data_IF_028961525134
#
_entry.id   IF_028961525134
#
_cell.length_a   1.000
_cell.length_b   1.000
_cell.length_c   1.000
_cell.angle_alpha   90.00
_cell.angle_beta   90.00
_cell.angle_gamma   90.00
#
_symmetry.space_group_name_H-M   'P 1'
#
loop_
_entity.id
_entity.type
_entity.pdbx_description
1 polymer ?
#
# COMPACT_ATOMS: atom_id res chain seq x y z
N UNK A 1 9.50 -17.83 -15.71
CA UNK A 1 9.99 -17.94 -14.38
C UNK A 1 9.89 -16.22 -13.74
N UNK A 2 9.01 -15.56 -14.50
CA UNK A 2 8.74 -14.26 -14.40
C UNK A 2 7.38 -13.52 -13.57
N UNK A 3 6.29 -14.53 -13.34
CA UNK A 3 5.43 -14.52 -12.80
C UNK A 3 5.12 -14.32 -11.50
N UNK A 4 5.85 -14.98 -10.73
CA UNK A 4 6.26 -15.12 -9.04
C UNK A 4 6.58 -13.71 -8.42
N UNK A 5 6.74 -12.95 -8.73
CA UNK A 5 7.88 -11.68 -8.57
C UNK A 5 6.43 -10.67 -7.94
N UNK A 6 5.39 -11.02 -8.70
CA UNK A 6 4.30 -10.01 -9.08
C UNK A 6 3.14 -10.56 -7.33
N UNK A 7 3.73 -12.09 -7.07
CA UNK A 7 2.42 -12.16 -6.43
C UNK A 7 2.07 -12.14 -5.07
N UNK A 8 3.41 -11.01 -4.30
CA UNK A 8 3.21 -10.25 -2.85
C UNK A 8 3.24 -9.10 -3.24
N UNK A 9 2.30 -8.26 -4.39
CA UNK A 9 2.84 -6.64 -4.32
C UNK A 9 1.24 -6.41 -4.37
N UNK A 10 0.63 -5.30 -3.73
CA UNK A 10 -0.58 -4.49 -3.53
C UNK A 10 -0.26 -3.01 -4.69
N UNK A 11 -1.08 -2.88 -5.27
CA UNK A 11 -1.14 -0.59 -5.36
C UNK A 11 -1.94 -0.35 -4.37
N UNK A 12 -1.95 0.42 -3.75
CA UNK A 12 -2.61 1.73 -2.99
C UNK A 12 -2.47 2.83 -3.64
N UNK A 13 -4.16 3.63 -3.72
CA UNK A 13 -4.94 4.88 -4.46
C UNK A 13 -5.02 5.66 -3.64
N UNK A 14 -4.80 6.42 -3.76
CA UNK A 14 -5.90 8.27 -2.76
C UNK A 14 -5.01 8.16 -1.53
N UNK A 15 -3.94 7.51 -1.11
CA UNK A 15 -3.03 8.32 0.07
C UNK A 15 -2.65 9.18 -0.44
N UNK A 16 -2.67 10.54 0.24
CA UNK A 16 -2.22 12.08 0.07
C UNK A 16 -0.78 11.52 0.64
N UNK A 17 0.27 12.31 -0.43
CA UNK A 17 1.67 12.55 -0.48
C UNK A 17 2.24 13.41 0.88
N UNK A 18 2.83 12.96 2.07
CA UNK A 18 3.30 14.54 2.81
C UNK A 18 4.80 14.43 2.48
N UNK A 19 5.55 15.39 2.96
CA UNK A 19 6.91 16.25 2.27
C UNK A 19 7.57 15.40 3.55
N UNK A 20 8.79 14.83 3.28
CA UNK A 20 9.33 13.68 3.72
C UNK A 20 8.62 12.83 4.47
N UNK A 21 7.83 12.31 3.40
CA UNK A 21 7.29 10.54 4.06
C UNK A 21 7.87 9.47 4.10
N UNK A 22 7.54 9.16 5.13
CA UNK A 22 8.36 7.71 5.40
C UNK A 22 7.37 6.74 5.45
N UNK A 23 6.90 5.81 3.68
CA UNK A 23 5.91 5.72 2.97
C UNK A 23 5.51 4.15 3.35
N UNK A 24 6.50 3.44 4.39
CA UNK A 24 6.54 2.43 5.38
C UNK A 24 5.74 2.74 6.45
N UNK A 25 5.58 3.52 7.00
CA UNK A 25 4.96 3.75 8.09
C UNK A 25 3.68 4.66 7.88
N UNK A 26 3.41 5.19 6.60
CA UNK A 26 2.01 5.74 5.97
C UNK A 26 1.19 4.75 5.65
N UNK A 27 1.63 3.53 5.31
CA UNK A 27 1.23 2.22 4.98
C UNK A 27 0.92 1.82 6.47
N UNK A 28 1.86 1.30 7.26
CA UNK A 28 1.28 0.73 7.82
C UNK A 28 0.54 1.14 9.06
N UNK A 29 0.18 2.52 8.97
CA UNK A 29 -1.01 3.47 10.17
C UNK A 29 -2.09 3.53 9.34
N UNK A 30 -1.68 3.50 7.97
CA UNK A 30 -2.91 3.15 7.41
C UNK A 30 -4.28 2.06 7.24
N UNK A 31 -3.05 0.42 7.23
CA UNK A 31 -3.70 -0.50 7.54
C UNK A 31 -4.05 -1.12 9.04
N UNK A 32 -3.49 -0.42 9.93
CA UNK A 32 -4.14 -0.39 11.44
C UNK A 32 -5.21 0.54 11.23
N UNK A 33 -5.19 1.79 11.10
CA UNK A 33 -6.40 2.10 10.97
C UNK A 33 -7.50 2.26 10.19
N UNK A 34 -7.17 1.85 9.20
CA UNK A 34 -8.52 1.60 7.85
C UNK A 34 -9.07 0.48 8.09
N UNK A 35 -8.28 -1.00 8.26
CA UNK A 35 -8.16 -2.23 7.92
C UNK A 35 -8.10 -3.10 9.07
N UNK A 36 -7.90 -2.42 10.28
CA UNK A 36 -8.10 -3.14 11.69
C UNK A 36 -6.82 -3.94 11.25
N UNK A 37 -5.44 -3.80 10.77
CA UNK A 37 -4.66 -4.74 10.96
C UNK A 37 -3.41 -4.30 11.04
N UNK A 38 -2.43 -4.88 12.45
CA UNK A 38 -1.56 -4.84 12.27
C UNK A 38 -0.65 -5.77 11.60
N UNK A 39 0.57 -4.93 10.38
CA UNK A 39 1.81 -5.06 9.93
C UNK A 39 2.53 -5.14 10.26
N UNK A 40 3.62 -5.52 10.94
CA UNK A 40 4.48 -5.71 11.26
C UNK A 40 6.28 -5.22 10.10
N UNK A 41 6.85 -4.44 10.79
CA UNK A 41 7.65 -4.17 9.11
C UNK A 41 8.66 -5.57 8.70
N UNK A 42 9.03 -6.52 9.38
CA UNK A 42 9.53 -7.68 9.01
C UNK A 42 8.67 -7.95 7.78
N UNK A 43 7.31 -7.86 7.90
CA UNK A 43 6.31 -8.54 6.78
C UNK A 43 6.14 -7.67 5.73
N UNK A 44 7.27 -6.80 5.46
CA UNK A 44 7.60 -5.79 4.50
C UNK A 44 8.47 -5.40 3.08
N UNK A 45 8.45 -5.58 2.57
CA UNK A 45 9.67 -5.84 1.75
C UNK A 45 10.11 -5.18 0.94
N UNK A 46 9.91 -4.45 0.78
CA UNK A 46 10.00 -2.58 0.08
C UNK A 46 8.31 -2.27 -0.12
N UNK A 47 9.01 -0.43 0.22
CA UNK A 47 7.08 0.37 -0.21
C UNK A 47 8.11 1.36 -0.90
N UNK A 48 7.27 1.81 -1.98
CA UNK A 48 7.63 3.46 -2.46
C UNK A 48 6.21 3.91 -3.32
N UNK A 49 6.30 5.14 -3.48
CA UNK A 49 5.67 5.72 -4.31
C UNK A 49 5.68 5.27 -5.74
N UNK A 50 4.89 5.32 -6.66
CA UNK A 50 4.78 5.45 -8.07
C UNK A 50 4.60 5.98 -8.46
N UNK A 51 5.25 6.76 -9.68
CA UNK A 51 4.86 7.87 -10.92
C UNK A 51 6.17 9.08 -10.76
N UNK A 52 6.27 9.64 -11.64
CA UNK A 52 7.23 11.29 -11.59
C UNK A 52 6.90 11.95 -10.34
N UNK A 53 7.25 12.35 -9.86
CA UNK A 53 6.89 13.96 -9.32
C UNK A 53 6.66 14.75 -10.11
N UNK A 54 6.92 14.83 -11.53
CA UNK A 54 6.34 16.01 -11.97
C UNK A 54 4.69 15.50 -12.62
N UNK A 55 4.45 14.35 -12.15
CA UNK A 55 3.06 14.46 -12.49
C UNK A 55 2.25 14.62 -11.20
N UNK A 56 2.44 16.23 -10.97
CA UNK A 56 2.01 16.85 -9.45
C UNK A 56 0.49 17.18 -9.73
N UNK A 57 -0.55 16.90 -10.50
CA UNK A 57 -1.92 16.82 -11.42
C UNK A 57 -2.85 16.91 -9.85
N UNK A 58 -2.25 15.60 -9.34
CA UNK A 58 -3.46 15.02 -7.87
C UNK A 58 -2.24 14.92 -6.55
N UNK A 59 -0.98 15.11 -6.23
CA UNK A 59 -0.65 14.75 -4.83
C UNK A 59 -0.71 13.68 -4.43
N UNK A 60 -1.20 12.59 -4.96
CA UNK A 60 -1.78 11.18 -4.92
C UNK A 60 -1.40 9.83 -5.27
N UNK A 61 0.35 9.68 -6.00
CA UNK A 61 0.47 8.87 -6.33
C UNK A 61 0.71 7.91 -5.14
N UNK A 62 0.26 6.40 -6.69
CA UNK A 62 0.14 5.20 -6.03
C UNK A 62 0.84 4.77 -5.35
N UNK A 63 1.10 3.74 -4.22
CA UNK A 63 1.67 3.17 -3.46
C UNK A 63 1.99 1.59 -3.70
N UNK A 64 3.63 1.47 -4.34
CA UNK A 64 3.36 0.08 -4.23
C UNK A 64 3.97 -0.46 -2.64
N UNK A 65 3.43 -1.67 -2.44
CA UNK A 65 3.39 -2.39 -0.97
C UNK A 65 3.73 -3.85 -1.57
N UNK A 66 5.04 -4.49 -1.61
CA UNK A 66 5.36 -5.86 -1.35
C UNK A 66 5.95 -6.52 -0.25
N UNK A 67 4.77 -7.47 0.22
CA UNK A 67 5.43 -8.18 1.27
C UNK A 67 6.32 -9.05 0.45
N UNK A 68 6.58 -9.65 1.93
CA UNK A 68 7.37 -10.63 2.42
C UNK A 68 6.61 -11.91 2.21
N UNK A 69 4.96 -12.54 2.78
CA UNK A 69 4.59 -13.75 3.33
C UNK A 69 3.44 -12.82 2.01
N UNK A 70 2.14 -14.37 1.40
CA UNK A 70 1.24 -14.04 0.51
C UNK A 70 0.25 -13.52 2.01
N UNK A 71 0.39 -14.40 2.98
CA UNK A 71 -0.90 -14.04 4.21
C UNK A 71 -1.12 -12.98 4.30
N UNK A 72 -0.21 -12.08 4.69
CA UNK A 72 -0.48 -10.55 4.56
C UNK A 72 -0.84 -10.03 3.63
N UNK A 73 -0.62 -10.42 2.43
CA UNK A 73 -1.34 -9.72 0.86
C UNK A 73 -2.43 -10.20 1.43
N UNK A 74 -3.02 -11.36 1.28
CA UNK A 74 -4.28 -11.77 1.23
C UNK A 74 -5.12 -10.91 2.52
N UNK A 75 -4.77 -11.19 3.81
CA UNK A 75 -5.41 -10.31 4.76
C UNK A 75 -5.62 -9.13 4.68
N UNK A 76 -5.17 -7.93 3.96
CA UNK A 76 -5.37 -6.70 3.23
C UNK A 76 -6.25 -6.60 2.37
N UNK A 77 -5.94 -7.79 1.54
CA UNK A 77 -6.87 -7.29 0.51
C UNK A 77 -8.46 -7.98 0.90
N UNK A 78 -8.43 -8.55 1.56
CA UNK A 78 -9.72 -9.50 2.16
C UNK A 78 -10.18 -8.26 3.16
N UNK A 79 -9.39 -7.38 4.02
CA UNK A 79 -10.58 -6.33 4.34
C UNK A 79 -10.52 -5.17 3.77
N UNK A 80 -9.93 -4.56 2.77
CA UNK A 80 -10.08 -3.65 1.70
C UNK A 80 -11.41 -3.46 1.39
N UNK A 81 -12.47 -3.89 1.73
CA UNK A 81 -14.14 -3.49 1.82
C UNK A 81 -14.37 -2.88 2.76
N UNK A 82 -13.83 -2.28 4.20
CA UNK A 82 -13.54 -1.25 5.13
C UNK A 82 -12.72 -0.14 4.19
N UNK A 83 -12.45 0.33 3.44
CA UNK A 83 -11.78 1.66 2.37
C UNK A 83 -12.78 1.81 2.25
N UNK A 84 -14.40 1.03 1.94
CA UNK A 84 -15.38 2.07 0.93
C UNK A 84 -15.63 3.53 1.82
N UNK A 85 -15.93 4.08 0.53
CA UNK A 85 -16.39 6.02 1.24
C UNK A 85 -14.69 6.54 1.71
N UNK A 86 -14.04 6.11 1.94
CA UNK A 86 -12.52 6.48 2.32
C UNK A 86 -11.60 7.47 1.10
N UNK A 87 -12.08 6.93 -0.48
CA UNK A 87 -11.52 7.33 -1.58
C UNK A 87 -10.20 6.79 -1.54
N UNK A 88 -9.66 6.12 -0.68
CA UNK A 88 -8.72 4.60 -0.73
C UNK A 88 -9.02 3.23 -1.32
N UNK A 89 -8.20 3.35 -2.29
CA UNK A 89 -8.81 1.78 -3.33
C UNK A 89 -7.09 1.12 -2.88
N UNK A 90 -7.53 -0.24 -2.89
CA UNK A 90 -6.10 -1.37 -2.67
C UNK A 90 -6.38 -2.38 -3.72
N UNK A 91 -5.62 -2.35 -4.71
CA UNK A 91 -5.74 -3.52 -6.12
C UNK A 91 -4.11 -4.63 -5.94
N UNK A 92 -4.43 -5.57 -6.82
CA UNK A 92 -3.31 -6.32 -6.89
C UNK A 92 -2.37 -5.92 -7.68
#
# INVERSE_FOLDING_TARGET
MEQYSRRNIVRIFGVPEKENEIVEETVIGLCKEKLDIDIPPANIDRTHRLGSLQTRRNNKRAIILKFTNYNCKYNVLRNRYKLRGTGIVIVH
#
